data_IF_434416227115
#
_entry.id   IF_434416227115
#
_cell.length_a   1.000
_cell.length_b   1.000
_cell.length_c   1.000
_cell.angle_alpha   90.00
_cell.angle_beta   90.00
_cell.angle_gamma   90.00
#
_symmetry.space_group_name_H-M   'P 1'
#
loop_
_entity.id
_entity.type
_entity.pdbx_description
1 polymer ?
#
# COMPACT_ATOMS: atom_id res chain seq x y z
N UNK A 1 21.76 1.25 20.32
CA UNK A 1 21.04 2.05 18.87
C UNK A 1 19.86 2.22 19.37
N UNK A 2 19.62 3.32 19.39
CA UNK A 2 18.07 4.06 19.55
C UNK A 2 17.05 3.72 18.86
N UNK A 3 15.94 4.53 19.13
CA UNK A 3 14.70 4.33 18.44
C UNK A 3 14.74 5.33 17.08
N UNK A 4 16.07 6.49 17.24
CA UNK A 4 15.98 7.05 16.01
C UNK A 4 16.54 6.54 14.78
N UNK A 5 17.92 5.56 15.41
CA UNK A 5 18.56 5.38 14.79
C UNK A 5 18.00 4.26 13.82
N UNK A 6 17.13 3.05 14.67
CA UNK A 6 16.27 2.04 14.13
C UNK A 6 15.19 2.71 12.96
N UNK A 7 14.81 4.05 13.03
CA UNK A 7 13.77 4.71 12.43
C UNK A 7 14.46 4.70 11.39
N UNK A 8 15.98 5.31 11.26
CA UNK A 8 16.53 6.13 10.16
C UNK A 8 16.70 4.55 9.28
N UNK A 9 17.36 3.49 10.07
CA UNK A 9 18.03 2.47 9.20
C UNK A 9 16.87 1.47 8.22
N UNK A 10 15.76 1.67 8.80
CA UNK A 10 14.10 1.19 8.35
C UNK A 10 14.27 2.15 6.80
N UNK A 11 13.82 3.59 7.25
CA UNK A 11 13.58 4.38 5.99
C UNK A 11 14.81 4.25 5.36
N UNK A 12 16.02 3.70 5.08
CA UNK A 12 16.91 3.82 4.12
C UNK A 12 16.67 2.40 3.32
N UNK A 13 16.57 1.31 4.69
CA UNK A 13 16.44 0.07 3.53
C UNK A 13 15.63 0.24 2.55
N UNK A 14 14.01 -0.01 3.08
CA UNK A 14 12.44 0.67 2.17
C UNK A 14 13.36 1.99 0.85
N UNK A 15 13.96 2.84 0.79
CA UNK A 15 13.84 3.57 0.33
C UNK A 15 14.91 2.81 -0.70
N UNK A 16 15.65 2.14 -0.19
CA UNK A 16 16.66 1.60 -1.17
C UNK A 16 16.31 0.58 -1.98
N UNK A 17 15.51 -0.18 -0.91
CA UNK A 17 14.75 -1.53 -1.93
C UNK A 17 13.31 -1.39 -2.29
N UNK A 18 12.59 -0.05 -2.38
CA UNK A 18 11.55 -0.35 -2.63
C UNK A 18 11.07 -0.54 -4.01
N UNK A 19 11.64 -0.38 -4.98
CA UNK A 19 11.57 -1.01 -6.76
C UNK A 19 11.62 -3.15 -6.73
N UNK A 20 12.17 -3.16 -5.82
CA UNK A 20 12.43 -4.51 -5.59
C UNK A 20 11.00 -5.26 -4.77
N UNK A 21 10.61 -4.69 -4.10
CA UNK A 21 8.73 -4.84 -3.35
C UNK A 21 8.05 -4.73 -4.40
N UNK A 22 7.91 -3.60 -5.40
CA UNK A 22 6.75 -2.84 -6.03
C UNK A 22 6.00 -4.49 -6.68
N UNK A 23 4.61 -4.18 -5.85
CA UNK A 23 4.07 -4.82 -6.41
C UNK A 23 4.07 -5.96 -5.37
N UNK A 24 4.39 -6.74 -4.46
CA UNK A 24 4.36 -7.48 -4.23
C UNK A 24 4.06 -7.14 -2.55
N UNK A 25 3.39 -8.59 -1.59
CA UNK A 25 2.97 -8.27 -0.53
C UNK A 25 1.39 -7.16 -0.51
N UNK A 26 1.07 -7.54 -1.14
CA UNK A 26 -0.67 -6.48 -1.44
C UNK A 26 -1.82 -7.30 -2.03
N UNK A 27 -2.51 -6.76 -1.62
CA UNK A 27 -4.22 -7.14 -1.94
C UNK A 27 -4.44 -7.45 -3.36
N UNK A 28 -4.74 -8.43 -3.81
CA UNK A 28 -5.57 -9.37 -3.14
C UNK A 28 -5.30 -10.17 -2.28
N UNK A 29 -3.63 -10.67 -2.24
CA UNK A 29 -2.89 -11.72 -1.56
C UNK A 29 -2.71 -11.67 -0.17
N UNK A 30 -3.37 -12.51 0.33
CA UNK A 30 -2.27 -12.33 2.21
C UNK A 30 -1.08 -13.45 2.10
N UNK A 31 -0.63 -13.86 1.53
CA UNK A 31 0.68 -14.84 1.16
C UNK A 31 0.18 -15.82 0.03
N UNK A 32 1.66 -16.73 -0.32
CA UNK A 32 1.91 -18.19 -1.42
C UNK A 32 0.66 -18.88 -1.39
N UNK A 33 0.54 -19.15 0.21
CA UNK A 33 -0.31 -20.42 -0.15
C UNK A 33 -1.66 -20.40 0.69
N UNK A 34 -2.01 -19.32 0.73
CA UNK A 34 -3.34 -18.75 1.43
C UNK A 34 -4.34 -17.88 0.62
N UNK A 35 -5.46 -17.96 0.81
CA UNK A 35 -6.94 -17.73 -0.22
C UNK A 35 -6.57 -16.33 -0.52
N UNK A 36 -6.90 -15.62 -0.97
CA UNK A 36 -7.30 -13.97 -1.50
C UNK A 36 -8.41 -13.42 -1.20
N UNK A 37 -8.21 -12.17 -0.73
CA UNK A 37 -9.21 -11.35 -0.26
C UNK A 37 -10.40 -11.31 -1.40
N UNK A 38 -10.63 -12.07 -2.63
CA UNK A 38 -11.57 -12.36 -3.30
C UNK A 38 -12.29 -13.84 -2.92
N UNK A 39 -11.71 -14.38 -2.36
CA UNK A 39 -12.23 -14.95 -1.78
C UNK A 39 -12.39 -15.04 -0.20
N UNK A 40 -11.64 -14.91 0.23
CA UNK A 40 -12.10 -14.59 1.77
C UNK A 40 -13.11 -13.39 2.09
N UNK A 41 -13.09 -12.55 1.44
CA UNK A 41 -14.01 -10.76 1.52
C UNK A 41 -13.89 -10.36 2.77
N UNK A 42 -12.41 -10.37 3.57
CA UNK A 42 -12.52 -9.35 4.71
C UNK A 42 -12.63 -8.61 4.95
N UNK A 43 -12.58 -7.79 4.31
CA UNK A 43 -12.55 -6.09 4.14
C UNK A 43 -14.86 -5.76 4.16
N UNK A 44 -15.00 -6.82 3.38
CA UNK A 44 -16.79 -6.72 3.20
C UNK A 44 -17.02 -5.68 2.16
N UNK A 45 -17.83 -4.80 1.58
CA UNK A 45 -18.06 -3.80 1.22
C UNK A 45 -17.78 -2.27 1.95
N UNK A 46 -16.75 -1.62 0.66
CA UNK A 46 -15.79 -0.98 1.38
C UNK A 46 -16.67 0.36 0.03
N UNK A 47 -17.91 -0.05 -0.17
CA UNK A 47 -18.46 1.34 -1.09
C UNK A 47 -18.44 2.64 -0.27
N UNK A 48 -17.81 3.85 -0.43
CA UNK A 48 -17.83 5.53 -0.07
C UNK A 48 -17.32 4.94 1.24
N UNK A 49 -16.85 4.24 1.22
CA UNK A 49 -15.46 3.98 3.09
C UNK A 49 -14.39 4.71 2.83
N UNK A 50 -13.96 5.33 3.72
CA UNK A 50 -12.82 6.34 4.05
C UNK A 50 -11.89 4.91 4.61
N UNK A 51 -10.78 4.88 4.01
CA UNK A 51 -10.11 3.47 4.62
C UNK A 51 -8.37 4.35 4.29
N UNK A 52 -7.63 4.15 5.81
CA UNK A 52 -6.36 4.16 5.37
C UNK A 52 -5.34 3.39 5.85
N UNK A 53 -4.26 3.05 4.87
CA UNK A 53 -3.90 1.67 4.83
C UNK A 53 -1.87 2.78 5.53
N UNK A 54 -1.77 1.85 6.65
CA UNK A 54 -0.21 2.42 7.09
C UNK A 54 0.21 1.80 6.58
N UNK A 55 2.07 1.84 6.36
CA UNK A 55 2.82 0.84 5.14
C UNK A 55 2.52 0.90 4.34
N UNK A 56 1.77 2.01 3.58
CA UNK A 56 0.69 1.40 2.40
C UNK A 56 2.22 0.95 0.87
N UNK A 57 3.40 1.12 1.11
CA UNK A 57 4.35 0.81 0.37
C UNK A 57 3.84 1.34 -1.46
N UNK A 58 3.76 0.47 -2.05
CA UNK A 58 3.60 0.96 -3.58
C UNK A 58 2.39 1.43 -3.85
N UNK A 59 1.05 0.67 -3.04
CA UNK A 59 0.34 1.55 -3.40
C UNK A 59 -0.79 0.59 -3.87
N UNK A 60 -0.44 -0.65 -4.02
CA UNK A 60 -1.09 -1.69 -4.95
C UNK A 60 -2.58 -1.78 -3.71
N UNK A 61 -2.73 -1.91 -2.67
CA UNK A 61 -3.70 -2.34 -1.91
C UNK A 61 -4.85 -1.28 -2.05
N UNK A 62 -4.12 -0.16 -2.35
CA UNK A 62 -5.09 1.04 -1.87
C UNK A 62 -5.78 1.11 -3.38
N UNK A 63 -5.13 0.73 -4.38
CA UNK A 63 -5.96 0.49 -5.96
C UNK A 63 -6.75 -0.55 -5.84
N UNK A 64 -6.56 -1.99 -5.11
CA UNK A 64 -7.80 -2.75 -4.69
C UNK A 64 -8.97 -1.86 -4.49
N UNK A 65 -8.43 -1.39 -3.60
CA UNK A 65 -9.88 -0.82 -2.80
C UNK A 65 -10.55 0.38 -3.32
N UNK A 66 -10.09 1.26 -4.43
CA UNK A 66 -10.67 2.12 -4.88
C UNK A 66 -11.12 1.57 -6.36
N UNK A 67 -10.74 0.06 -6.66
CA UNK A 67 -11.56 -0.42 -7.93
C UNK A 67 -13.19 -1.17 -7.70
N UNK A 68 -13.16 -1.13 -6.15
CA UNK A 68 -14.02 -1.63 -5.14
C UNK A 68 -15.25 -0.29 -4.63
N UNK A 69 -15.06 0.57 -5.32
CA UNK A 69 -15.42 1.98 -4.94
C UNK A 69 -15.25 2.71 -3.27
N UNK A 70 -14.17 2.29 -2.76
CA UNK A 70 -13.86 2.97 -1.75
C UNK A 70 -14.16 4.47 -1.96
N UNK A 71 -14.48 5.52 -1.07
CA UNK A 71 -14.63 6.34 -0.85
C UNK A 71 -14.00 7.80 -1.08
N UNK A 72 -12.81 7.48 0.44
CA UNK A 72 -11.11 8.28 0.16
C UNK A 72 -10.21 6.94 0.96
N UNK A 73 -9.31 7.15 -0.03
CA UNK A 73 -8.17 6.19 0.67
C UNK A 73 -6.68 7.60 0.90
N UNK A 74 -5.96 7.04 2.26
CA UNK A 74 -5.09 7.87 2.44
C UNK A 74 -4.05 6.59 2.73
N UNK A 75 -2.62 6.47 2.22
CA UNK A 75 -1.91 5.49 2.48
C UNK A 75 -0.48 6.85 3.20
N UNK A 76 0.41 5.98 3.85
CA UNK A 76 1.45 6.31 5.10
C UNK A 76 2.54 5.60 5.04
N UNK A 77 3.50 5.55 4.78
CA UNK A 77 5.04 5.14 4.75
C UNK A 77 6.11 6.05 5.10
N UNK A 78 6.74 5.46 6.17
CA UNK A 78 8.11 5.93 6.07
C UNK A 78 8.70 6.02 4.96
N UNK A 79 9.06 5.56 3.88
CA UNK A 79 9.55 5.67 3.00
C UNK A 79 9.64 6.75 1.52
N UNK A 80 10.05 7.35 1.49
CA UNK A 80 9.59 8.80 0.78
C UNK A 80 9.69 7.92 -0.81
N UNK A 81 10.76 6.96 -0.91
CA UNK A 81 10.63 6.34 -2.05
C UNK A 81 9.07 5.31 -2.64
N UNK A 82 8.78 4.83 -1.50
CA UNK A 82 7.75 4.06 -1.71
C UNK A 82 6.45 5.09 -1.58
N UNK A 83 6.59 5.78 -1.17
CA UNK A 83 5.08 6.96 -1.38
C UNK A 83 5.16 7.76 -3.05
N UNK A 84 6.42 7.83 -3.68
CA UNK A 84 6.82 8.28 -4.86
C UNK A 84 6.38 6.73 -5.49
N UNK A 85 6.47 5.82 -4.89
CA UNK A 85 6.32 4.58 -6.35
C UNK A 85 4.41 4.45 -6.42
N UNK A 86 4.07 5.12 -4.75
CA UNK A 86 2.38 4.55 -4.87
C UNK A 86 1.99 5.89 -5.72
N UNK A 87 2.35 7.15 -5.89
CA UNK A 87 1.73 8.07 -6.43
C UNK A 87 1.88 7.68 -8.10
N UNK A 88 3.04 7.91 -8.81
CA UNK A 88 3.37 7.02 -9.93
C UNK A 88 2.34 5.83 -9.98
N UNK A 89 2.10 4.84 -9.48
CA UNK A 89 1.11 3.85 -9.96
C UNK A 89 0.17 4.92 -9.60
N UNK A 90 -0.58 5.55 -8.91
CA UNK A 90 -1.99 5.46 -8.71
C UNK A 90 -2.63 6.59 -9.78
N UNK A 91 -1.73 7.33 -9.83
CA UNK A 91 -1.98 8.16 -11.49
C UNK A 91 -1.57 7.59 -12.56
N UNK A 92 -1.04 6.19 -13.23
CA UNK A 92 -1.13 5.87 -14.37
C UNK A 92 -2.48 4.82 -14.31
N UNK A 93 -2.81 4.60 -13.23
CA UNK A 93 -4.34 3.27 -13.12
C UNK A 93 -5.63 4.76 -12.93
N UNK A 94 -5.10 5.74 -13.29
CA UNK A 94 -6.32 6.68 -13.33
C UNK A 94 -6.76 7.11 -11.48
N UNK A 95 -5.92 6.69 -10.70
CA UNK A 95 -6.93 7.41 -9.33
C UNK A 95 -6.25 8.22 -8.95
N UNK A 96 -6.45 9.02 -7.97
CA UNK A 96 -6.30 10.19 -7.49
C UNK A 96 -5.35 10.32 -6.41
N UNK A 97 -4.49 10.98 -6.23
CA UNK A 97 -4.27 10.60 -4.89
C UNK A 97 -3.99 12.02 -4.24
N UNK A 98 -4.50 12.01 -2.32
CA UNK A 98 -3.68 13.04 -1.91
C UNK A 98 -2.86 12.48 -0.49
#
# INVERSE_FOLDING_TARGET
>A
MNHKEIIEKNRDYWNGHADLWFGTTALPEYGVRFPTEDDLHLFGDVRGKKMLEICCGSGHSLKYHAERGAGELYGVDLSQKQLENAAGYCMREGILQN
#
